data_IF_022439567617
#
_entry.id   IF_022439567617
#
_cell.length_a   1.000
_cell.length_b   1.000
_cell.length_c   1.000
_cell.angle_alpha   90.00
_cell.angle_beta   90.00
_cell.angle_gamma   90.00
#
_symmetry.space_group_name_H-M   'P 1'
#
loop_
_entity.id
_entity.type
_entity.pdbx_description
1 polymer ?
#
# COMPACT_ATOMS: atom_id res chain seq x y z
N UNK A 1 -10.45 24.49 2.51
CA UNK A 1 -9.08 23.36 1.44
C UNK A 1 -8.76 23.01 2.65
N UNK A 2 -10.13 21.65 2.86
CA UNK A 2 -9.42 20.44 3.24
C UNK A 2 -8.80 19.33 2.77
N UNK A 3 -7.80 19.60 2.38
CA UNK A 3 -6.64 18.18 1.59
C UNK A 3 -7.63 16.55 2.56
N UNK A 4 -8.67 15.87 1.42
CA UNK A 4 -9.25 14.98 1.79
C UNK A 4 -7.96 13.94 1.67
N UNK A 5 -8.13 12.91 2.92
CA UNK A 5 -6.97 12.16 3.29
C UNK A 5 -6.82 10.85 2.81
N UNK A 6 -8.58 11.06 1.70
CA UNK A 6 -8.63 9.25 1.02
C UNK A 6 -7.69 10.10 -0.24
N UNK A 7 -7.58 10.91 -0.82
CA UNK A 7 -6.63 11.52 -1.71
C UNK A 7 -4.55 11.01 -1.71
N UNK A 8 -4.69 11.52 -0.43
CA UNK A 8 -3.40 11.15 -0.21
C UNK A 8 -2.72 9.28 -0.29
N UNK A 9 -4.21 8.73 -0.33
CA UNK A 9 -4.05 6.92 -0.32
C UNK A 9 -3.71 6.78 -1.85
N UNK A 10 -2.07 6.00 -1.91
CA UNK A 10 -1.68 5.50 -3.13
C UNK A 10 -2.28 4.99 -3.89
N UNK A 11 -2.54 5.04 -5.46
CA UNK A 11 -3.31 3.66 -6.26
C UNK A 11 -2.44 2.52 -5.95
N UNK A 12 -3.10 1.10 -6.30
CA UNK A 12 -2.30 0.11 -6.33
C UNK A 12 -1.31 -0.16 -7.18
N UNK A 13 -1.23 0.54 -7.86
CA UNK A 13 -0.23 0.57 -8.92
C UNK A 13 0.94 1.44 -8.56
N UNK A 14 0.72 2.17 -7.87
CA UNK A 14 1.85 2.94 -7.45
C UNK A 14 2.47 2.57 -6.41
N UNK A 15 1.67 1.48 -5.38
CA UNK A 15 2.17 1.07 -4.28
C UNK A 15 3.05 -0.35 -5.53
N UNK A 16 2.85 -0.92 -6.45
CA UNK A 16 2.76 -1.70 -6.65
C UNK A 16 4.58 -2.07 -7.63
N UNK A 17 4.55 -0.48 -7.96
CA UNK A 17 5.45 0.05 -8.49
C UNK A 17 6.63 0.46 -7.53
N UNK A 18 6.78 0.43 -6.49
CA UNK A 18 7.91 0.53 -5.27
C UNK A 18 8.11 -0.30 -5.70
N UNK A 19 9.90 -0.12 -5.76
CA UNK A 19 11.16 -0.66 -5.80
C UNK A 19 11.45 -1.70 -4.56
N UNK A 20 11.03 -1.07 -3.27
CA UNK A 20 11.09 -1.90 -2.09
C UNK A 20 10.70 -3.37 -1.91
N UNK A 21 9.23 -3.52 -3.14
CA UNK A 21 8.57 -4.72 -3.10
C UNK A 21 9.02 -5.62 -4.11
N UNK A 22 9.95 -5.03 -4.74
CA UNK A 22 10.83 -6.27 -5.76
C UNK A 22 11.02 -7.86 -5.01
N UNK A 23 11.82 -7.86 -3.91
CA UNK A 23 11.92 -9.17 -3.35
C UNK A 23 10.50 -9.97 -3.16
N UNK A 24 9.82 -8.91 -2.26
CA UNK A 24 8.13 -9.67 -1.48
C UNK A 24 7.60 -10.34 -3.22
N UNK A 25 7.61 -9.30 -4.29
CA UNK A 25 6.84 -9.55 -5.51
C UNK A 25 7.65 -10.84 -5.71
N UNK A 26 8.73 -11.08 -5.72
CA UNK A 26 10.03 -12.22 -6.44
C UNK A 26 9.58 -13.58 -5.34
N UNK A 27 9.45 -13.03 -3.79
CA UNK A 27 9.01 -14.51 -3.09
C UNK A 27 7.31 -15.00 -2.85
N UNK A 28 6.20 -14.01 -3.33
CA UNK A 28 5.24 -14.19 -2.55
C UNK A 28 4.51 -14.08 -3.34
N UNK A 29 4.70 -13.43 -4.96
CA UNK A 29 3.96 -13.26 -6.38
C UNK A 29 3.31 -12.08 -6.15
N UNK A 30 3.26 -11.56 -7.25
CA UNK A 30 2.45 -10.08 -7.02
C UNK A 30 0.71 -10.77 -6.59
N UNK A 31 0.04 -11.09 -6.77
CA UNK A 31 -1.51 -11.25 -6.45
C UNK A 31 -1.30 -11.52 -4.99
N UNK A 32 -0.12 -11.72 -4.12
CA UNK A 32 -0.40 -11.51 -3.02
C UNK A 32 -0.03 -10.28 -2.43
N UNK A 33 1.04 -9.83 -2.78
CA UNK A 33 1.36 -8.40 -2.50
C UNK A 33 -0.05 -7.53 -2.68
N UNK A 34 -0.56 -7.80 -4.13
CA UNK A 34 -1.50 -6.92 -4.16
C UNK A 34 -2.74 -6.97 -3.00
N UNK A 35 -2.73 -8.10 -2.55
CA UNK A 35 -3.57 -8.57 -1.44
C UNK A 35 -3.50 -7.37 -0.28
N UNK A 36 -2.27 -7.65 0.15
CA UNK A 36 -2.04 -6.91 1.21
C UNK A 36 -1.91 -5.93 1.17
N UNK A 37 -1.24 -5.04 -0.15
CA UNK A 37 -1.69 -3.42 -0.95
C UNK A 37 -2.93 -3.39 -0.33
N UNK A 38 -4.18 -3.68 -0.66
CA UNK A 38 -5.46 -3.89 -0.48
C UNK A 38 -5.71 -3.63 0.40
N UNK A 39 -5.71 -4.42 1.27
CA UNK A 39 -5.93 -4.80 2.86
C UNK A 39 -5.13 -3.64 3.80
N UNK A 40 -3.81 -2.95 3.21
CA UNK A 40 -3.47 -1.54 3.72
C UNK A 40 -3.83 -0.20 3.69
N UNK A 41 -4.21 -0.29 2.06
CA UNK A 41 -5.24 0.80 1.80
C UNK A 41 -6.57 0.68 2.60
N UNK A 42 -7.20 -0.32 2.30
CA UNK A 42 -8.47 -0.14 3.41
C UNK A 42 -8.19 0.32 4.85
N UNK A 43 -7.43 0.08 5.38
CA UNK A 43 -7.02 0.81 7.02
C UNK A 43 -6.50 2.26 6.78
N UNK A 44 -6.13 2.72 5.92
CA UNK A 44 -5.77 3.98 5.23
C UNK A 44 -6.57 4.75 5.24
N UNK A 45 -7.74 4.41 4.58
CA UNK A 45 -8.99 5.22 4.01
C UNK A 45 -9.93 4.97 5.11
N UNK A 46 -9.84 3.92 6.58
CA UNK A 46 -10.64 4.05 7.73
C UNK A 46 -10.19 4.82 8.79
N UNK A 47 -8.73 5.46 8.38
CA UNK A 47 -7.91 6.06 9.45
C UNK A 47 -6.88 5.47 9.81
N UNK A 48 -7.04 4.50 9.67
CA UNK A 48 -6.47 3.49 11.01
C UNK A 48 -4.64 3.25 10.75
N UNK A 49 -4.70 3.82 9.29
CA UNK A 49 -2.83 3.98 9.30
C UNK A 49 -2.53 5.41 8.35
N UNK A 50 -1.71 6.24 8.67
CA UNK A 50 -1.28 7.12 7.23
C UNK A 50 -1.32 6.12 6.07
N UNK A 51 -2.09 7.26 4.88
CA UNK A 51 -1.57 7.06 3.61
C UNK A 51 -0.27 6.76 3.25
N UNK A 52 0.73 7.22 4.04
CA UNK A 52 2.20 7.14 3.28
C UNK A 52 2.92 6.04 4.28
N UNK A 53 2.26 5.50 4.97
CA UNK A 53 2.68 3.44 5.73
C UNK A 53 2.16 3.23 4.69
N UNK A 54 1.43 3.15 3.83
CA UNK A 54 0.64 2.25 3.44
C UNK A 54 1.76 1.08 2.46
N UNK A 55 2.78 1.84 2.06
CA UNK A 55 4.19 1.05 1.53
C UNK A 55 4.77 0.05 2.33
N UNK A 56 5.06 0.85 3.52
CA UNK A 56 6.16 -0.08 4.15
C UNK A 56 5.00 -0.97 5.02
N UNK A 57 4.08 -0.81 5.49
CA UNK A 57 3.03 -2.16 5.77
C UNK A 57 3.20 -3.34 4.48
N UNK A 58 2.96 -3.08 3.45
CA UNK A 58 3.34 -4.06 2.32
C UNK A 58 4.55 -4.46 2.23
N UNK A 59 5.94 -3.91 2.74
CA UNK A 59 7.08 -4.06 2.79
C UNK A 59 7.71 -5.32 3.84
N UNK A 60 6.58 -4.72 4.82
CA UNK A 60 6.50 -5.63 6.13
C UNK A 60 6.10 -7.04 6.29
N UNK A 61 5.11 -7.30 5.42
CA UNK A 61 5.10 -8.75 5.35
C UNK A 61 5.79 -9.55 4.22
#
# INVERSE_FOLDING_TARGET
MSDDPRRRVPRTDTVLADARLAPALAALGRARVKEVGLAAQGRARAGDIAPEAVADEVVAT
#
